data_IF_142790675012
#
_entry.id   IF_142790675012
#
_cell.length_a   1.000
_cell.length_b   1.000
_cell.length_c   1.000
_cell.angle_alpha   90.00
_cell.angle_beta   90.00
_cell.angle_gamma   90.00
#
_symmetry.space_group_name_H-M   'P 1'
#
loop_
_entity.id
_entity.type
_entity.pdbx_description
1 polymer ?
#
# COMPACT_ATOMS: atom_id res chain seq x y z
N UNK A 1 -0.64 5.45 -14.86
CA UNK A 1 -1.66 4.24 -15.27
C UNK A 1 -1.02 2.63 -15.11
N UNK A 2 0.04 2.65 -15.89
CA UNK A 2 0.92 1.22 -16.48
C UNK A 2 1.69 0.84 -14.84
N UNK A 3 1.33 0.94 -13.93
CA UNK A 3 2.12 0.39 -12.76
C UNK A 3 2.49 -0.13 -12.42
N UNK A 4 2.30 -1.44 -12.80
CA UNK A 4 2.53 -3.07 -13.21
C UNK A 4 2.75 -3.86 -14.56
N UNK A 5 2.72 -2.78 -15.38
CA UNK A 5 3.22 -3.32 -16.96
C UNK A 5 2.83 -4.33 -17.02
N UNK A 6 1.22 -4.90 -16.61
CA UNK A 6 0.65 -5.59 -16.58
C UNK A 6 -0.02 -5.91 -18.40
N UNK A 7 0.75 -7.20 -18.83
CA UNK A 7 1.32 -7.60 -20.52
C UNK A 7 1.63 -6.83 -21.06
N UNK A 8 2.83 -6.30 -20.19
CA UNK A 8 3.27 -4.99 -21.40
C UNK A 8 3.00 -4.06 -21.79
N UNK A 9 1.63 -3.29 -21.10
CA UNK A 9 0.48 -2.65 -21.08
C UNK A 9 1.36 -1.22 -21.81
N UNK A 10 1.35 -0.78 -22.97
CA UNK A 10 1.51 0.05 -23.62
C UNK A 10 1.00 1.97 -23.23
N UNK A 11 1.65 2.91 -22.46
CA UNK A 11 0.88 4.01 -22.22
C UNK A 11 1.50 5.20 -23.47
N UNK A 12 1.83 4.48 -24.96
CA UNK A 12 1.94 5.39 -25.81
C UNK A 12 0.14 5.92 -26.25
N UNK A 13 -0.65 4.95 -26.52
CA UNK A 13 -1.86 5.24 -26.94
C UNK A 13 -2.62 5.97 -26.12
N UNK A 14 -2.21 5.92 -24.72
CA UNK A 14 -2.79 6.90 -24.27
C UNK A 14 -2.53 8.87 -24.17
N UNK A 15 -0.97 8.64 -24.12
CA UNK A 15 0.18 9.82 -24.43
C UNK A 15 0.12 10.18 -25.90
N UNK A 16 -0.52 9.45 -27.19
CA UNK A 16 -0.62 10.56 -27.96
C UNK A 16 -1.80 11.25 -27.60
N UNK A 17 -2.64 10.79 -27.05
CA UNK A 17 -4.21 11.17 -27.49
C UNK A 17 -3.81 12.53 -26.15
N UNK A 18 -2.99 12.34 -25.31
CA UNK A 18 -2.96 13.46 -24.23
C UNK A 18 -1.93 14.45 -24.52
N UNK A 19 -1.17 14.35 -25.99
CA UNK A 19 -0.90 15.22 -26.49
C UNK A 19 -1.45 15.99 -27.88
N UNK A 20 -2.55 15.35 -28.08
CA UNK A 20 -3.48 15.66 -29.56
C UNK A 20 -4.53 16.26 -29.47
N UNK A 21 -4.81 16.36 -28.37
CA UNK A 21 -6.34 16.37 -27.84
C UNK A 21 -6.50 17.75 -27.53
N UNK A 22 -7.51 18.50 -27.81
CA UNK A 22 -6.94 20.20 -27.46
C UNK A 22 -7.65 19.95 -25.87
N UNK A 23 -7.65 21.57 -25.12
CA UNK A 23 -8.48 21.38 -24.29
C UNK A 23 -9.66 22.24 -24.32
N UNK A 24 -9.73 23.17 -24.93
CA UNK A 24 -11.03 23.36 -25.31
C UNK A 24 -12.08 23.04 -26.11
N UNK A 25 -12.93 23.71 -25.53
CA UNK A 25 -14.35 22.92 -26.18
C UNK A 25 -14.77 23.72 -27.76
N UNK A 26 -15.17 22.68 -28.50
CA UNK A 26 -16.06 22.93 -29.85
C UNK A 26 -15.17 21.80 -31.20
N UNK A 27 -14.67 20.68 -30.81
CA UNK A 27 -14.10 19.54 -31.71
C UNK A 27 -14.83 18.37 -31.24
N UNK A 28 -15.09 17.85 -32.07
CA UNK A 28 -14.66 15.86 -31.53
C UNK A 28 -13.73 15.32 -30.58
N UNK A 29 -13.21 15.88 -30.41
CA UNK A 29 -12.03 15.03 -29.13
C UNK A 29 -12.28 16.57 -27.94
N UNK A 30 -12.00 16.36 -27.11
CA UNK A 30 -11.49 16.73 -25.77
C UNK A 30 -10.58 16.42 -25.29
N UNK A 31 -9.74 16.95 -24.20
CA UNK A 31 -8.60 16.18 -23.17
C UNK A 31 -9.37 17.31 -22.03
N UNK A 32 -9.93 16.26 -20.75
CA UNK A 32 -10.18 16.92 -19.87
C UNK A 32 -9.23 16.62 -18.80
N UNK A 33 -8.72 17.58 -17.89
CA UNK A 33 -7.65 17.17 -16.86
C UNK A 33 -8.16 17.18 -15.78
N UNK A 34 -8.21 16.17 -14.96
CA UNK A 34 -8.25 15.91 -13.33
C UNK A 34 -7.31 16.01 -12.52
N UNK A 35 -6.82 17.08 -12.09
CA UNK A 35 -5.79 17.56 -11.11
C UNK A 35 -6.41 18.29 -9.75
N UNK A 36 -7.70 18.20 -9.59
CA UNK A 36 -7.73 18.61 -8.30
C UNK A 36 -8.02 17.24 -6.89
N UNK A 37 -7.48 17.55 -6.56
CA UNK A 37 -7.77 16.34 -5.14
C UNK A 37 -8.89 16.74 -4.14
N UNK A 38 -9.63 15.78 -3.75
CA UNK A 38 -11.05 15.81 -2.77
C UNK A 38 -10.43 15.17 -1.72
N UNK A 39 -10.01 14.56 -1.35
CA UNK A 39 -9.23 13.60 -0.52
C UNK A 39 -8.08 13.86 0.48
N UNK A 40 -7.25 14.05 0.14
CA UNK A 40 -5.42 13.97 0.80
C UNK A 40 -5.83 16.19 1.44
N UNK A 41 -4.85 16.09 2.06
CA UNK A 41 -4.64 17.61 3.20
C UNK A 41 -3.60 17.65 1.74
N UNK A 42 -3.36 18.95 2.17
CA UNK A 42 -3.01 20.12 1.22
C UNK A 42 -1.45 19.95 1.35
N UNK A 43 -0.62 19.46 3.12
CA UNK A 43 0.42 18.96 3.17
C UNK A 43 0.95 17.76 2.38
N UNK A 44 0.00 17.04 2.90
CA UNK A 44 0.56 15.55 1.59
C UNK A 44 0.58 15.70 0.41
N UNK A 45 -0.43 16.62 -0.39
CA UNK A 45 -0.49 17.20 -1.66
C UNK A 45 0.88 17.55 -2.29
N UNK A 46 1.39 19.03 -1.23
CA UNK A 46 2.21 19.41 -1.52
C UNK A 46 3.98 18.43 -1.26
N UNK A 47 4.04 17.78 -0.17
CA UNK A 47 4.99 16.65 0.29
C UNK A 47 4.98 15.93 -1.28
N UNK A 48 3.99 14.50 -1.53
CA UNK A 48 3.65 14.01 -3.31
C UNK A 48 4.67 15.21 -4.10
N UNK A 49 3.86 15.93 -4.55
CA UNK A 49 4.24 17.04 -5.69
C UNK A 49 5.77 17.14 -5.81
N UNK A 50 6.59 18.26 -3.99
CA UNK A 50 7.85 17.84 -4.12
C UNK A 50 8.90 16.79 -4.57
N UNK A 51 8.28 15.84 -4.12
CA UNK A 51 8.87 14.38 -4.69
C UNK A 51 9.33 14.11 -5.98
N UNK A 52 8.05 14.12 -6.35
CA UNK A 52 7.67 13.86 -8.02
C UNK A 52 8.49 14.76 -9.15
N UNK A 53 8.47 16.32 -8.65
CA UNK A 53 9.01 17.46 -9.07
C UNK A 53 10.55 16.86 -9.49
N UNK A 54 11.56 16.43 -8.46
CA UNK A 54 12.64 16.06 -8.45
C UNK A 54 12.79 14.55 -9.17
N UNK A 55 12.06 13.44 -9.48
CA UNK A 55 12.43 12.40 -9.66
C UNK A 55 11.49 11.86 -11.16
N UNK A 56 10.59 12.73 -11.31
CA UNK A 56 9.92 11.96 -12.60
C UNK A 56 9.97 13.05 -13.47
N UNK A 57 10.45 12.75 -14.56
CA UNK A 57 10.88 13.07 -15.79
C UNK A 57 10.58 12.00 -17.14
N UNK A 58 10.23 12.95 -18.78
CA UNK A 58 10.89 12.05 -19.73
C UNK A 58 11.26 10.44 -19.84
N UNK A 59 12.82 10.49 -19.06
CA UNK A 59 13.89 9.30 -18.98
C UNK A 59 13.16 9.19 -17.96
N UNK A 60 12.75 9.11 -16.77
CA UNK A 60 12.41 7.97 -16.16
C UNK A 60 11.16 7.73 -15.46
N UNK A 61 10.01 8.24 -15.94
CA UNK A 61 9.05 8.24 -15.87
C UNK A 61 8.14 8.15 -17.38
N UNK A 62 8.68 8.20 -18.31
CA UNK A 62 7.72 8.95 -19.83
C UNK A 62 6.67 9.59 -19.98
N UNK A 63 6.63 11.12 -18.50
CA UNK A 63 6.16 11.62 -18.27
C UNK A 63 6.81 12.81 -17.66
N UNK A 64 6.83 14.38 -18.01
CA UNK A 64 7.47 15.32 -17.38
C UNK A 64 6.43 15.32 -16.11
N UNK A 65 6.97 15.77 -15.23
CA UNK A 65 6.21 16.21 -13.86
C UNK A 65 5.82 17.78 -13.72
N UNK A 66 4.93 18.29 -14.17
CA UNK A 66 5.08 19.95 -13.86
C UNK A 66 3.82 20.58 -13.04
N UNK A 67 3.29 21.09 -13.71
CA UNK A 67 2.23 22.07 -12.86
C UNK A 67 0.94 21.61 -13.41
N UNK A 68 0.77 20.98 -14.26
CA UNK A 68 -0.43 20.10 -15.08
C UNK A 68 -0.84 18.75 -14.71
N UNK A 69 0.49 18.10 -13.98
CA UNK A 69 0.78 17.34 -13.89
C UNK A 69 0.87 17.25 -12.10
N UNK A 70 0.39 18.03 -11.53
CA UNK A 70 0.82 18.52 -10.31
C UNK A 70 -0.60 17.92 -9.38
N UNK A 71 -0.76 17.80 -8.01
CA UNK A 71 -2.15 17.91 -7.66
C UNK A 71 -2.43 19.06 -6.79
N UNK A 72 -3.73 19.21 -7.18
CA UNK A 72 -3.70 20.41 -6.26
C UNK A 72 -5.28 20.16 -5.37
N UNK A 73 -5.26 20.74 -4.21
CA UNK A 73 -6.35 20.44 -2.80
C UNK A 73 -7.04 21.11 -2.95
N UNK A 74 -8.34 20.89 -3.26
CA UNK A 74 -9.85 21.41 -3.31
C UNK A 74 -10.46 21.20 -1.55
N UNK A 75 -10.22 19.90 -1.22
CA UNK A 75 -11.21 19.93 0.10
C UNK A 75 -10.15 20.98 1.11
N UNK A 76 -10.62 21.98 1.92
CA UNK A 76 -10.87 22.55 3.04
C UNK A 76 -10.75 21.64 4.59
N UNK A 77 -9.80 21.40 5.19
CA UNK A 77 -10.25 21.09 6.30
C UNK A 77 -10.38 21.85 7.29
N UNK A 78 -11.26 21.41 8.77
CA UNK A 78 -10.83 22.13 9.67
C UNK A 78 -9.83 22.56 10.37
N UNK A 79 -9.19 23.83 10.77
CA UNK A 79 -8.08 23.51 11.49
C UNK A 79 -7.56 23.15 12.65
N UNK A 80 -6.61 22.85 12.39
CA UNK A 80 -5.58 21.99 13.32
C UNK A 80 -4.02 22.13 13.59
N UNK A 81 -3.62 22.71 14.73
CA UNK A 81 -2.22 22.50 15.10
C UNK A 81 -1.37 21.37 14.65
N UNK A 82 -0.62 21.25 13.65
CA UNK A 82 -0.27 20.27 12.81
C UNK A 82 0.97 19.89 13.61
N UNK A 83 1.28 19.26 14.53
CA UNK A 83 2.55 18.10 15.00
C UNK A 83 3.19 17.44 14.72
N UNK A 84 2.85 16.67 13.73
CA UNK A 84 3.50 15.40 13.48
C UNK A 84 3.86 16.22 11.85
N UNK A 85 4.95 15.74 10.76
CA UNK A 85 4.82 15.67 9.73
C UNK A 85 3.56 14.97 8.74
N UNK A 86 3.68 15.47 7.58
CA UNK A 86 2.92 15.33 6.67
C UNK A 86 3.12 14.13 5.94
N UNK A 87 4.58 14.23 5.58
CA UNK A 87 5.19 12.57 4.98
C UNK A 87 6.53 12.79 5.94
N UNK A 88 6.83 11.14 5.58
CA UNK A 88 8.52 11.27 7.01
C UNK A 88 8.97 10.01 5.27
N UNK A 89 10.46 9.66 5.68
CA UNK A 89 11.11 9.14 5.37
C UNK A 89 11.71 8.39 6.34
N UNK A 90 11.52 7.03 6.77
CA UNK A 90 12.19 6.12 7.11
C UNK A 90 13.11 5.67 7.12
N UNK A 91 14.56 5.98 6.81
CA UNK A 91 15.82 5.19 6.11
C UNK A 91 16.24 4.09 7.44
N UNK A 92 16.52 2.94 6.75
CA UNK A 92 17.21 1.77 7.84
C UNK A 92 18.38 1.47 7.07
N UNK A 93 19.58 1.33 7.94
CA UNK A 93 20.23 0.94 7.39
C UNK A 93 20.96 -0.84 7.98
N UNK A 94 21.21 -1.78 7.32
CA UNK A 94 21.23 -2.94 7.62
C UNK A 94 22.44 -3.14 8.17
N UNK A 95 23.12 -2.64 7.82
CA UNK A 95 24.36 -3.03 8.53
C UNK A 95 24.80 -2.07 9.70
N UNK A 96 23.91 -1.75 10.47
CA UNK A 96 24.04 -0.94 11.96
C UNK A 96 24.52 -1.85 12.49
N UNK A 97 25.32 -0.86 13.35
CA UNK A 97 25.53 -1.91 14.74
C UNK A 97 24.92 -2.44 15.93
N UNK A 98 24.00 -1.49 15.78
CA UNK A 98 22.63 -1.65 16.60
C UNK A 98 21.68 -3.09 16.66
N UNK A 99 21.55 -3.28 14.95
CA UNK A 99 20.82 -4.32 14.40
C UNK A 99 21.63 -5.62 14.54
N UNK A 100 22.88 -5.79 14.50
CA UNK A 100 23.78 -6.55 14.29
C UNK A 100 24.17 -7.16 15.66
N UNK A 101 23.66 -6.38 16.79
CA UNK A 101 24.21 -7.47 17.57
C UNK A 101 23.03 -8.31 18.63
N UNK A 102 21.66 -8.05 17.84
CA UNK A 102 20.47 -8.81 18.41
C UNK A 102 21.39 -10.40 17.68
N UNK A 103 21.41 -11.73 18.71
CA UNK A 103 21.70 -12.51 18.25
C UNK A 103 20.70 -13.67 17.27
N UNK A 104 20.18 -13.27 16.95
CA UNK A 104 18.51 -13.59 15.91
C UNK A 104 18.30 -13.42 14.70
N UNK A 105 19.74 -13.09 13.70
CA UNK A 105 19.75 -13.49 12.33
C UNK A 105 18.84 -12.72 11.93
N UNK A 106 17.91 -11.24 12.04
CA UNK A 106 17.05 -10.71 11.65
C UNK A 106 17.07 -10.33 10.32
N UNK A 107 16.21 -10.41 9.07
CA UNK A 107 16.07 -10.03 8.03
C UNK A 107 15.69 -8.48 8.13
N UNK A 108 16.29 -8.01 6.81
CA UNK A 108 15.99 -6.36 6.15
C UNK A 108 14.67 -6.23 6.53
N UNK A 109 13.25 -7.59 6.30
CA UNK A 109 12.08 -7.08 6.53
C UNK A 109 11.57 -7.18 7.47
N UNK A 110 12.24 -8.20 8.65
CA UNK A 110 11.70 -8.08 9.59
C UNK A 110 12.25 -6.83 10.45
N UNK A 111 13.49 -6.01 10.23
CA UNK A 111 13.60 -4.79 10.60
C UNK A 111 12.75 -4.03 10.41
N UNK A 112 12.56 -3.63 9.12
CA UNK A 112 11.74 -2.88 8.66
C UNK A 112 10.30 -2.40 9.16
N UNK A 113 9.97 -3.78 9.57
CA UNK A 113 8.43 -4.05 9.74
C UNK A 113 8.79 -3.61 11.62
N UNK A 114 9.27 -4.18 12.31
CA UNK A 114 10.39 -3.41 13.83
C UNK A 114 9.85 -1.88 13.62
N UNK A 115 10.52 -1.39 12.85
CA UNK A 115 10.92 0.33 13.09
C UNK A 115 9.20 0.54 12.90
N UNK A 116 8.55 0.03 11.45
CA UNK A 116 6.85 0.29 11.30
C UNK A 116 6.28 0.53 12.89
N UNK A 117 6.80 -1.07 13.60
CA UNK A 117 5.78 -0.97 15.18
C UNK A 117 5.87 -0.02 15.72
N UNK A 118 7.38 0.67 15.68
CA UNK A 118 7.91 1.67 16.78
C UNK A 118 7.18 2.84 16.48
N UNK A 119 6.75 3.83 15.20
CA UNK A 119 6.80 4.54 14.37
C UNK A 119 5.09 4.29 14.78
N UNK A 120 4.38 3.38 14.56
CA UNK A 120 2.93 3.25 14.75
C UNK A 120 2.71 3.47 16.37
N UNK A 121 3.42 3.09 17.04
CA UNK A 121 3.01 3.18 18.69
C UNK A 121 3.28 4.67 19.20
N UNK A 122 4.17 5.52 18.66
CA UNK A 122 4.63 6.50 18.86
C UNK A 122 3.06 7.43 18.04
N UNK A 123 2.59 7.54 16.87
CA UNK A 123 1.89 7.98 16.12
C UNK A 123 0.26 8.23 16.99
N UNK A 124 -0.09 6.31 17.69
CA UNK A 124 -1.09 6.15 18.72
C UNK A 124 -1.02 7.34 19.90
N UNK A 125 0.23 7.89 20.50
CA UNK A 125 0.32 8.23 21.61
C UNK A 125 -0.35 10.04 21.56
N UNK A 126 -0.18 10.57 19.98
CA UNK A 126 -0.01 11.96 19.59
C UNK A 126 -1.11 12.48 18.31
N UNK A 127 -1.05 11.34 17.44
CA UNK A 127 -1.81 11.44 16.43
C UNK A 127 -3.24 11.68 16.62
N UNK A 128 -3.75 12.34 15.73
CA UNK A 128 -5.38 12.97 15.41
C UNK A 128 -5.54 12.70 14.01
N UNK A 129 -7.02 11.74 13.60
CA UNK A 129 -7.47 11.82 12.41
C UNK A 129 -9.25 12.42 12.69
N UNK A 130 -8.88 13.22 11.43
CA UNK A 130 -10.57 13.36 11.27
C UNK A 130 -11.55 12.80 10.91
N UNK A 131 -12.49 12.74 11.88
CA UNK A 131 -13.58 11.33 11.63
C UNK A 131 -14.46 11.90 10.76
N UNK A 132 -14.98 10.90 9.46
CA UNK A 132 -15.63 11.78 8.39
C UNK A 132 -17.24 11.70 8.78
N UNK A 133 -17.59 11.25 9.67
CA UNK A 133 -19.22 11.26 9.91
C UNK A 133 -19.08 12.54 10.84
N UNK A 134 -18.54 12.62 12.30
CA UNK A 134 -18.36 13.88 12.79
C UNK A 134 -18.26 15.31 12.47
N UNK A 135 -17.25 15.09 11.30
CA UNK A 135 -16.37 16.18 11.14
C UNK A 135 -15.02 16.96 12.27
N UNK A 136 -15.15 15.98 13.18
CA UNK A 136 -14.24 16.02 14.15
C UNK A 136 -13.10 15.52 14.56
N UNK A 137 -12.00 16.17 15.13
CA UNK A 137 -10.77 15.49 15.43
C UNK A 137 -10.82 14.51 16.45
N UNK A 138 -10.14 13.13 16.42
CA UNK A 138 -10.18 12.47 17.53
C UNK A 138 -8.80 11.56 17.62
N UNK A 139 -8.17 11.09 18.26
CA UNK A 139 -7.14 10.20 18.87
C UNK A 139 -7.12 8.94 17.53
N UNK A 140 -6.16 9.02 17.16
CA UNK A 140 -5.53 7.87 15.80
C UNK A 140 -6.30 6.70 16.64
N UNK A 141 -6.76 5.48 15.68
CA UNK A 141 -6.99 4.29 15.98
C UNK A 141 -6.26 2.99 14.99
N UNK A 142 -5.91 1.77 15.69
CA UNK A 142 -5.08 0.73 14.29
C UNK A 142 -5.96 1.02 13.48
N UNK A 143 -7.46 1.00 13.65
CA UNK A 143 -8.06 0.45 12.04
C UNK A 143 -7.74 1.83 10.71
N UNK A 144 -6.83 3.45 11.50
CA UNK A 144 -6.92 4.34 10.18
C UNK A 144 -5.62 4.24 9.98
N UNK A 145 -4.66 3.17 10.33
CA UNK A 145 -3.36 2.61 9.32
C UNK A 145 -3.50 2.10 8.88
N UNK A 146 -2.91 2.13 7.06
CA UNK A 146 -2.94 1.47 6.25
C UNK A 146 -1.28 1.25 5.61
N UNK A 147 -0.68 -0.12 5.79
CA UNK A 147 0.50 -0.56 5.37
C UNK A 147 0.31 -0.84 3.92
N UNK A 148 1.17 0.06 2.98
CA UNK A 148 0.96 -0.38 1.22
C UNK A 148 2.35 -1.08 1.00
N UNK A 149 2.41 -2.23 0.62
CA UNK A 149 3.69 -3.15 0.43
C UNK A 149 3.82 -2.97 -0.99
N UNK A 150 4.99 -3.12 -2.19
CA UNK A 150 5.47 -3.09 -3.53
C UNK A 150 4.64 -4.40 -3.88
N UNK A 151 4.91 -5.42 -2.73
CA UNK A 151 4.98 -6.85 -2.82
C UNK A 151 3.81 -7.69 -1.47
N UNK A 152 3.04 -8.26 -1.71
CA UNK A 152 2.18 -8.68 -0.79
C UNK A 152 3.12 -10.26 -0.61
N UNK A 153 3.96 -10.85 -1.46
CA UNK A 153 4.90 -12.04 -0.89
C UNK A 153 5.87 -11.75 -0.45
N UNK A 154 5.52 -12.89 0.59
CA UNK A 154 7.00 -12.67 1.87
C UNK A 154 7.06 -11.74 2.50
N UNK A 155 6.44 -10.40 2.45
CA UNK A 155 6.04 -9.24 3.04
C UNK A 155 5.47 -9.13 4.15
N UNK A 156 4.48 -9.62 3.43
CA UNK A 156 2.51 -9.12 3.78
C UNK A 156 2.66 -10.13 5.37
N UNK A 157 3.05 -11.42 5.80
CA UNK A 157 3.10 -12.36 6.57
C UNK A 157 4.24 -12.06 7.59
N UNK A 158 5.43 -11.59 7.30
CA UNK A 158 6.35 -11.09 7.90
C UNK A 158 6.17 -9.83 8.70
N UNK A 159 5.40 -8.62 8.19
CA UNK A 159 4.79 -7.94 8.79
C UNK A 159 3.63 -7.82 9.79
N UNK A 160 2.68 -8.87 9.61
CA UNK A 160 1.65 -9.20 10.31
C UNK A 160 2.25 -10.02 11.47
N UNK A 161 3.53 -11.02 11.38
CA UNK A 161 4.05 -11.34 12.67
C UNK A 161 4.45 -10.79 13.43
N UNK A 162 5.15 -9.54 12.94
CA UNK A 162 6.14 -8.84 13.55
C UNK A 162 4.84 -7.65 14.34
N UNK A 163 4.25 -6.79 13.69
CA UNK A 163 3.05 -6.06 14.39
C UNK A 163 1.89 -6.66 15.35
N UNK A 164 1.98 -7.67 14.75
CA UNK A 164 0.89 -8.43 16.53
C UNK A 164 1.83 -9.10 17.33
N UNK A 165 3.40 -9.50 17.08
CA UNK A 165 3.86 -10.21 18.08
C UNK A 165 4.52 -8.61 18.86
N UNK A 166 4.68 -7.26 18.49
CA UNK A 166 4.50 -6.05 19.12
C UNK A 166 2.96 -5.40 19.62
N UNK A 167 2.65 -6.23 19.75
CA UNK A 167 0.64 -5.63 20.72
C UNK A 167 -0.29 -4.84 19.29
N UNK A 168 0.43 -4.81 18.37
CA UNK A 168 -0.41 -4.00 17.03
C UNK A 168 -0.93 -4.86 16.43
N UNK A 169 -2.40 -4.98 16.81
CA UNK A 169 -3.45 -5.70 15.80
C UNK A 169 -3.60 -5.37 14.04
N UNK A 170 -2.69 -6.28 13.64
CA UNK A 170 -2.66 -6.67 12.10
C UNK A 170 -3.20 -7.75 11.26
N UNK A 171 -4.20 -7.54 10.24
CA UNK A 171 -4.70 -8.08 9.69
C UNK A 171 -4.28 -8.08 7.70
N UNK A 172 -4.61 -9.04 7.19
CA UNK A 172 -4.05 -8.78 5.49
C UNK A 172 -4.93 -9.31 4.82
N UNK A 173 -5.64 -8.84 3.88
CA UNK A 173 -6.46 -8.84 3.26
C UNK A 173 -5.87 -9.35 1.83
N UNK A 174 -5.65 -10.71 1.92
CA UNK A 174 -5.42 -11.59 0.80
C UNK A 174 -6.22 -12.47 0.16
N UNK A 175 -6.91 -12.68 -1.08
CA UNK A 175 -7.50 -12.96 -1.88
C UNK A 175 -6.63 -14.93 -2.10
N UNK A 176 -5.64 -15.27 -1.33
CA UNK A 176 -4.67 -16.37 -2.04
C UNK A 176 -4.41 -16.72 -0.10
N UNK A 177 -5.23 -17.99 -0.52
CA UNK A 177 -4.65 -18.86 0.91
C UNK A 177 -6.35 -19.29 1.29
N UNK A 178 -7.47 -18.97 0.73
CA UNK A 178 -8.96 -19.84 1.03
C UNK A 178 -8.20 -21.64 0.66
N UNK A 179 -8.29 -21.39 0.00
CA UNK A 179 -7.99 -23.02 -0.57
C UNK A 179 -6.53 -24.05 -0.15
N UNK A 180 -5.70 -23.01 0.20
CA UNK A 180 -4.30 -23.76 0.91
C UNK A 180 -4.46 -24.00 2.73
N UNK A 181 -5.58 -23.48 2.86
CA UNK A 181 -6.16 -23.45 4.46
C UNK A 181 -6.36 -25.11 4.61
N UNK A 182 -5.92 -25.86 5.81
CA UNK A 182 -5.61 -26.96 6.25
C UNK A 182 -7.12 -28.17 5.88
N UNK A 183 -7.76 -27.20 6.70
CA UNK A 183 -9.55 -27.62 6.88
C UNK A 183 -10.11 -27.68 5.53
N UNK A 184 -9.80 -26.82 4.63
CA UNK A 184 -10.36 -26.41 3.47
C UNK A 184 -9.88 -27.64 2.21
N UNK A 185 -8.42 -28.24 2.12
CA UNK A 185 -8.03 -28.89 1.49
C UNK A 185 -8.40 -30.29 2.46
N UNK A 186 -8.41 -30.14 3.33
CA UNK A 186 -9.32 -31.92 3.40
C UNK A 186 -10.47 -32.01 3.55
N UNK A 187 -11.21 -31.19 3.36
CA UNK A 187 -12.67 -31.39 2.56
C UNK A 187 -12.52 -31.43 1.04
N UNK A 188 -11.65 -31.00 0.17
CA UNK A 188 -11.16 -31.19 -1.04
C UNK A 188 -11.15 -32.07 -1.14
N UNK A 189 -9.87 -33.04 -0.38
CA UNK A 189 -9.74 -34.67 -0.23
C UNK A 189 -10.27 -35.52 -0.22
N UNK A 190 -11.48 -34.91 0.33
CA UNK A 190 -12.32 -36.14 0.99
C UNK A 190 -13.29 -36.02 0.06
N UNK A 191 -13.48 -34.76 -0.83
CA UNK A 191 -14.25 -34.85 -2.01
C UNK A 191 -13.68 -35.43 -3.20
N UNK A 192 -12.26 -35.50 -3.38
CA UNK A 192 -11.43 -36.17 -4.41
C UNK A 192 -11.76 -37.48 -4.33
N UNK A 193 -11.49 -38.44 -2.80
CA UNK A 193 -11.76 -39.45 -2.61
C UNK A 193 -13.52 -39.92 -3.10
N UNK A 194 -13.91 -39.37 -2.87
CA UNK A 194 -15.56 -39.48 -3.36
C UNK A 194 -16.21 -40.11 -4.72
N UNK A 195 -15.24 -39.38 -5.57
CA UNK A 195 -14.87 -39.01 -7.03
C UNK A 195 -14.02 -39.80 -7.47
N UNK A 196 -12.90 -40.55 -7.07
CA UNK A 196 -12.16 -41.44 -7.00
C UNK A 196 -11.46 -42.19 -5.79
N UNK A 197 -11.90 -43.41 -5.28
CA UNK A 197 -11.10 -43.99 -4.07
C UNK A 197 -9.63 -44.28 -3.83
N UNK A 198 -9.21 -44.61 -5.16
CA UNK A 198 -8.02 -45.15 -5.66
C UNK A 198 -7.25 -43.66 -5.51
N UNK A 199 -7.00 -42.52 -5.34
CA UNK A 199 -5.86 -41.65 -4.72
C UNK A 199 -5.47 -41.74 -3.49
N UNK A 200 -4.03 -42.50 -3.52
CA UNK A 200 -3.08 -42.06 -2.45
C UNK A 200 -3.19 -40.69 -2.04
N UNK A 201 -2.59 -39.82 -2.52
CA UNK A 201 -2.31 -38.30 -1.93
C UNK A 201 -3.58 -37.89 -1.21
N UNK A 202 -4.97 -37.67 -2.00
CA UNK A 202 -5.96 -37.09 -0.99
C UNK A 202 -6.60 -37.94 -0.06
N UNK A 203 -6.53 -39.76 -0.25
CA UNK A 203 -7.11 -40.44 0.94
C UNK A 203 -5.63 -39.99 2.45
N UNK A 204 -3.98 -40.14 2.11
CA UNK A 204 -3.15 -39.80 2.95
C UNK A 204 -3.74 -37.93 3.71
N UNK A 205 -4.49 -37.10 3.49
CA UNK A 205 -4.69 -35.67 2.96
C UNK A 205 -5.51 -35.82 4.04
N UNK A 206 -7.13 -36.68 3.53
CA UNK A 206 -7.85 -36.61 4.36
C UNK A 206 -8.31 -37.48 5.86
N UNK A 207 -6.68 -38.22 5.69
CA UNK A 207 -6.86 -39.12 7.01
C UNK A 207 -5.83 -38.39 8.38
N UNK A 208 -5.57 -37.16 7.62
CA UNK A 208 -4.27 -36.00 8.76
C UNK A 208 -4.80 -35.17 9.43
N UNK A 209 -6.36 -34.72 8.58
CA UNK A 209 -7.24 -33.37 9.06
C UNK A 209 -7.97 -34.56 10.12
#
# INVERSE_FOLDING_TARGET
QSIYRFRLARPDLFMEKFRTYPLEQGGEKLRIDLHRNFRSRKEVLESVNYLFYQIMGEDLGGVEYDQDAALYPQREFPPKEITEPAAEVLLLEEDDPVWKDQEDGQTARELEAKMTALRIRELMEHQEVLDKETEQYRKVRYSDITILLRTMSGWAETFKKVLNASGIPASVTTKTGYFSASEVTTVLDYLQILDNPLQDIPLAGAMRG
#
